data_IF_314656283956
#
_entry.id   IF_314656283956
#
_cell.length_a   1.000
_cell.length_b   1.000
_cell.length_c   1.000
_cell.angle_alpha   90.00
_cell.angle_beta   90.00
_cell.angle_gamma   90.00
#
_symmetry.space_group_name_H-M   'P 1'
#
loop_
_entity.id
_entity.type
_entity.pdbx_description
1 polymer ?
#
# COMPACT_ATOMS: atom_id res chain seq x y z
N UNK A 1 -30.82 17.80 -8.62
CA UNK A 1 -30.22 17.66 -6.85
C UNK A 1 -30.34 16.23 -6.10
N UNK A 2 -29.40 15.84 -6.28
CA UNK A 2 -29.04 14.67 -5.43
C UNK A 2 -27.81 13.36 -6.22
N UNK A 3 -27.01 14.19 -6.74
CA UNK A 3 -25.88 13.94 -7.06
C UNK A 3 -24.54 14.45 -6.75
N UNK A 4 -24.74 15.56 -5.73
CA UNK A 4 -23.76 16.50 -5.24
C UNK A 4 -23.28 15.82 -3.77
N UNK A 5 -24.56 14.95 -3.16
CA UNK A 5 -24.74 14.55 -2.01
C UNK A 5 -23.53 13.53 -1.66
N UNK A 6 -22.71 12.64 -2.55
CA UNK A 6 -22.12 12.01 -2.13
C UNK A 6 -20.61 12.51 -2.25
N UNK A 7 -20.21 13.29 -2.46
CA UNK A 7 -19.10 14.33 -2.40
C UNK A 7 -18.57 14.76 -0.96
N UNK A 8 -19.59 15.10 -0.46
CA UNK A 8 -19.63 15.49 1.16
C UNK A 8 -19.16 14.36 2.34
N UNK A 9 -18.36 13.27 1.76
CA UNK A 9 -18.01 12.54 2.57
C UNK A 9 -16.86 12.15 2.49
N UNK A 10 -16.12 13.14 1.97
CA UNK A 10 -14.95 13.38 1.23
C UNK A 10 -13.80 14.70 2.03
N UNK A 11 -13.82 14.70 3.30
CA UNK A 11 -12.69 16.04 4.19
C UNK A 11 -12.80 15.32 5.68
N UNK A 12 -12.89 14.05 6.11
CA UNK A 12 -12.84 14.41 7.86
C UNK A 12 -12.63 13.05 8.65
N UNK A 13 -11.46 12.34 7.76
CA UNK A 13 -10.52 11.30 8.40
C UNK A 13 -9.40 11.58 8.20
N UNK A 14 -8.73 12.96 8.24
CA UNK A 14 -7.55 13.63 8.58
C UNK A 14 -7.39 14.64 9.71
N UNK A 15 -7.98 13.94 11.19
CA UNK A 15 -7.62 14.18 12.26
C UNK A 15 -7.57 13.51 12.82
N UNK A 16 -6.40 12.78 12.86
CA UNK A 16 -6.25 11.89 13.65
C UNK A 16 -4.32 11.94 13.77
N UNK A 17 -3.80 13.02 13.70
CA UNK A 17 -2.35 13.08 14.23
C UNK A 17 -2.40 12.54 15.86
N UNK A 18 -1.89 11.46 15.76
CA UNK A 18 -0.80 10.81 16.62
C UNK A 18 0.48 10.78 16.19
N UNK A 19 0.99 11.61 17.07
CA UNK A 19 2.86 11.35 17.16
C UNK A 19 3.20 10.23 17.68
N UNK A 20 2.56 9.08 16.90
CA UNK A 20 2.87 7.75 17.70
C UNK A 20 4.05 7.08 16.88
N UNK A 21 5.15 6.69 18.23
CA UNK A 21 5.65 5.72 17.76
C UNK A 21 4.69 4.82 17.25
N UNK A 22 5.76 4.57 16.20
CA UNK A 22 4.77 3.34 14.79
C UNK A 22 4.70 2.15 15.53
N UNK A 23 3.76 1.48 15.92
CA UNK A 23 3.84 0.46 17.13
C UNK A 23 3.55 -0.97 16.02
N UNK A 24 4.49 -2.17 16.49
CA UNK A 24 4.52 -2.76 15.53
C UNK A 24 3.03 -3.68 14.91
N UNK A 25 2.24 -4.29 15.89
CA UNK A 25 0.96 -4.11 15.23
C UNK A 25 0.16 -3.07 14.48
N UNK A 26 0.26 -1.95 14.77
CA UNK A 26 -0.41 -0.81 13.94
C UNK A 26 0.54 -0.38 12.63
N UNK A 27 1.74 -0.78 12.52
CA UNK A 27 2.17 -1.00 11.47
C UNK A 27 1.53 -2.18 10.02
N UNK A 28 1.41 -2.87 10.94
CA UNK A 28 0.66 -4.28 10.01
C UNK A 28 -0.76 -4.01 9.41
N UNK A 29 -1.44 -3.36 10.54
CA UNK A 29 -2.83 -2.96 10.03
C UNK A 29 -3.30 -1.34 9.37
N UNK A 30 -2.07 -0.61 9.07
CA UNK A 30 -1.69 0.07 8.17
C UNK A 30 -1.49 -0.46 6.93
N UNK A 31 -0.30 -1.11 6.82
CA UNK A 31 -0.51 -2.40 5.45
C UNK A 31 -1.56 -2.95 4.63
N UNK A 32 -2.27 -3.74 6.07
CA UNK A 32 -3.91 -4.23 5.31
C UNK A 32 -4.49 -3.28 5.52
N UNK A 33 -4.69 -2.25 5.49
CA UNK A 33 -6.06 -1.23 5.39
C UNK A 33 -5.22 -0.35 4.09
N UNK A 34 -4.26 -0.57 3.45
CA UNK A 34 -3.54 0.03 2.18
C UNK A 34 -4.28 -1.41 1.25
N UNK A 35 -3.86 -2.27 1.51
CA UNK A 35 -4.21 -3.28 0.68
C UNK A 35 -5.66 -3.47 0.17
N UNK A 36 -6.28 -3.38 1.61
CA UNK A 36 -8.25 -3.14 1.01
C UNK A 36 -8.94 -2.39 0.51
N UNK A 37 -7.96 -1.55 0.49
CA UNK A 37 -7.70 0.13 0.06
C UNK A 37 -8.09 0.35 -1.34
N UNK A 38 -6.58 -0.51 -1.76
CA UNK A 38 -5.93 -0.94 -3.13
C UNK A 38 -7.03 -1.61 -3.79
N UNK A 39 -7.22 -3.01 -3.44
CA UNK A 39 -7.77 -3.74 -3.85
C UNK A 39 -9.53 -3.56 -4.09
N UNK A 40 -10.40 -2.93 -3.16
CA UNK A 40 -11.72 -1.89 -3.48
C UNK A 40 -11.60 -1.05 -4.13
N UNK A 41 -10.83 0.20 -4.33
CA UNK A 41 -10.68 1.23 -4.95
C UNK A 41 -10.20 1.32 -5.98
N UNK A 42 -8.64 0.76 -6.37
CA UNK A 42 -7.76 0.91 -7.27
C UNK A 42 -8.70 1.49 -9.29
N UNK A 43 -9.61 0.37 -8.69
CA UNK A 43 -10.27 0.51 -10.52
C UNK A 43 -10.95 2.55 -10.59
N UNK A 44 -10.45 2.99 -9.47
CA UNK A 44 -10.83 4.07 -9.96
C UNK A 44 -9.70 5.64 -9.40
N UNK A 45 -8.95 4.70 -9.27
CA UNK A 45 -7.40 5.23 -9.62
C UNK A 45 -7.16 6.07 -10.50
N UNK A 46 -6.65 7.55 -10.22
CA UNK A 46 -6.07 8.09 -11.66
C UNK A 46 -4.42 8.20 -10.80
N UNK A 47 -3.68 8.23 -11.94
CA UNK A 47 -2.02 8.00 -11.37
C UNK A 47 -1.54 8.71 -10.22
N UNK A 48 -2.12 9.94 -10.28
CA UNK A 48 -1.20 10.74 -8.62
C UNK A 48 -2.25 10.32 -7.87
N UNK A 49 -3.02 9.14 -7.60
CA UNK A 49 -3.58 8.11 -6.52
C UNK A 49 -2.78 7.05 -6.05
N UNK A 50 -2.52 6.73 -7.48
CA UNK A 50 -1.41 5.26 -7.24
C UNK A 50 -0.04 6.06 -6.90
N UNK A 51 0.66 7.08 -7.23
CA UNK A 51 1.21 7.22 -6.88
C UNK A 51 1.43 7.74 -4.97
N UNK A 52 0.18 8.69 -4.57
CA UNK A 52 0.66 8.94 -3.27
C UNK A 52 -0.03 7.23 -2.09
N UNK A 53 -0.32 6.12 -3.35
CA UNK A 53 -0.58 5.22 -2.58
C UNK A 53 1.01 4.01 -2.20
N UNK A 54 1.70 4.36 -3.18
CA UNK A 54 2.79 3.69 -3.57
C UNK A 54 3.66 4.60 -2.20
N UNK A 55 3.64 5.85 -2.06
CA UNK A 55 4.36 6.47 -1.03
C UNK A 55 3.70 6.27 0.56
N UNK A 56 2.59 5.64 0.14
CA UNK A 56 2.13 5.32 1.69
C UNK A 56 2.84 4.12 1.94
N UNK A 57 2.87 3.25 0.85
CA UNK A 57 3.41 1.57 1.10
C UNK A 57 5.08 1.94 1.40
N UNK A 58 6.20 3.00 0.84
CA UNK A 58 7.13 3.08 1.37
C UNK A 58 7.27 3.72 2.57
N UNK A 59 6.14 4.18 2.93
CA UNK A 59 6.53 5.08 4.89
C UNK A 59 6.07 3.55 5.45
N UNK A 60 4.96 2.81 5.36
CA UNK A 60 4.55 1.77 6.13
C UNK A 60 5.84 1.01 6.22
N UNK A 61 6.42 0.92 5.42
CA UNK A 61 7.67 -0.36 4.83
C UNK A 61 8.55 -0.15 6.05
N UNK A 62 8.94 1.43 5.89
CA UNK A 62 10.30 1.97 6.74
C UNK A 62 9.68 1.69 8.21
N UNK A 63 8.55 1.78 8.67
CA UNK A 63 8.11 1.66 9.96
C UNK A 63 7.67 0.30 10.36
N UNK A 64 7.82 -0.80 9.59
CA UNK A 64 7.58 -2.23 9.94
C UNK A 64 9.24 -2.25 10.08
N UNK A 65 10.19 -2.02 9.28
CA UNK A 65 11.75 -2.00 9.46
C UNK A 65 12.58 -1.83 10.76
N UNK A 66 11.51 -1.24 10.95
CA UNK A 66 12.24 -0.59 12.69
C UNK A 66 11.37 -1.93 13.76
N UNK A 67 10.93 -2.92 13.32
CA UNK A 67 10.49 -3.83 14.45
C UNK A 67 10.62 -4.79 13.97
N UNK A 68 10.95 -5.86 15.05
CA UNK A 68 11.08 -7.59 14.86
C UNK A 68 10.23 -8.40 15.25
N UNK A 69 9.30 -9.01 13.66
CA UNK A 69 8.01 -9.82 13.67
C UNK A 69 8.68 -10.89 13.50
N UNK A 70 7.96 -12.23 14.00
CA UNK A 70 7.42 -13.36 14.21
C UNK A 70 7.22 -14.04 12.66
N UNK A 71 7.81 -15.41 11.98
CA UNK A 71 7.56 -15.95 11.44
C UNK A 71 6.47 -15.84 10.46
N UNK A 72 5.41 -15.87 11.68
CA UNK A 72 3.45 -16.01 11.27
C UNK A 72 3.25 -14.14 10.55
N UNK A 73 3.53 -13.46 11.84
CA UNK A 73 3.78 -12.18 11.05
C UNK A 73 3.95 -11.46 9.92
N UNK A 74 5.82 -11.93 9.68
CA UNK A 74 6.52 -11.92 8.40
C UNK A 74 5.50 -12.36 7.43
N UNK A 75 4.77 -13.24 7.44
CA UNK A 75 4.02 -13.94 6.44
C UNK A 75 2.83 -13.12 6.09
N UNK A 76 2.21 -13.02 7.25
CA UNK A 76 1.44 -11.95 7.14
C UNK A 76 1.56 -10.55 6.43
N UNK A 77 2.63 -9.77 6.35
CA UNK A 77 3.23 -9.18 5.83
C UNK A 77 3.60 -9.39 4.69
N UNK A 78 4.52 -10.07 4.18
CA UNK A 78 4.78 -10.40 2.95
C UNK A 78 3.44 -10.90 1.56
N UNK A 79 2.25 -11.17 2.60
CA UNK A 79 1.17 -11.32 1.56
C UNK A 79 0.75 -10.13 1.55
N UNK A 80 0.45 -9.61 2.45
CA UNK A 80 -0.47 -7.90 2.43
C UNK A 80 0.45 -7.13 1.36
N UNK A 81 1.98 -7.22 1.05
CA UNK A 81 2.90 -6.61 0.31
C UNK A 81 2.20 -6.93 -1.24
N UNK A 82 2.43 -8.71 -1.11
CA UNK A 82 1.70 -8.97 -2.43
C UNK A 82 0.40 -9.02 -2.69
N UNK A 83 -0.42 -8.86 -2.40
CA UNK A 83 -1.83 -7.98 -2.40
C UNK A 83 -1.78 -6.10 -2.97
N UNK A 84 -0.82 -5.34 -2.21
CA UNK A 84 -1.06 -4.46 -2.35
C UNK A 84 -0.27 -4.50 -4.36
N UNK A 85 1.41 -5.23 -4.74
CA UNK A 85 1.77 -4.99 -6.08
C UNK A 85 0.48 -5.52 -7.01
N UNK A 86 -0.13 -6.86 -6.26
CA UNK A 86 -0.75 -7.32 -7.18
C UNK A 86 -2.04 -6.41 -7.59
N UNK A 87 -2.77 -5.61 -6.56
CA UNK A 87 -3.75 -4.55 -6.87
C UNK A 87 -3.12 -3.28 -8.19
N UNK A 88 -2.05 -2.79 -8.06
CA UNK A 88 -1.26 -2.20 -8.84
C UNK A 88 -1.13 -2.67 -10.25
N UNK A 89 -0.83 -4.19 -10.28
CA UNK A 89 -0.79 -4.71 -11.49
C UNK A 89 -2.45 -4.93 -12.53
N UNK A 90 -2.97 -4.98 -11.50
CA UNK A 90 -4.65 -5.05 -12.02
C UNK A 90 -5.50 -3.59 -12.19
N UNK A 91 -4.36 -2.67 -11.79
CA UNK A 91 -4.55 -1.40 -12.29
C UNK A 91 -4.47 -1.32 -14.02
N UNK A 92 -2.98 -1.28 -13.76
CA UNK A 92 -2.51 -1.13 -15.29
C UNK A 92 -3.16 -2.10 -16.21
N UNK A 93 -3.36 -3.30 -15.89
CA UNK A 93 -4.32 -3.92 -16.74
C UNK A 93 -5.75 -3.43 -17.12
N UNK A 94 -6.36 -2.41 -16.36
CA UNK A 94 -7.87 -1.83 -16.54
C UNK A 94 -7.07 -0.90 -17.75
N UNK A 95 -6.08 0.21 -16.92
CA UNK A 95 -6.01 1.32 -17.80
C UNK A 95 -4.74 1.42 -18.81
N UNK A 96 -4.69 0.34 -19.87
CA UNK A 96 -3.60 0.15 -20.20
C UNK A 96 -3.92 1.25 -21.62
N UNK A 97 -4.78 1.92 -22.15
CA UNK A 97 -4.46 3.06 -23.14
C UNK A 97 -3.39 4.15 -23.18
N UNK A 98 -3.40 4.56 -21.91
CA UNK A 98 -3.26 6.24 -21.37
C UNK A 98 -2.07 6.32 -20.44
N UNK A 99 -2.09 5.45 -18.93
CA UNK A 99 -1.32 5.67 -17.94
C UNK A 99 -0.66 4.27 -17.50
N UNK A 100 -0.04 3.75 -18.37
CA UNK A 100 0.96 2.35 -18.32
C UNK A 100 1.73 2.32 -18.12
N UNK A 101 2.97 3.29 -18.58
CA UNK A 101 3.89 3.56 -18.18
C UNK A 101 4.46 4.14 -16.69
N UNK A 102 3.93 4.90 -16.56
CA UNK A 102 3.87 5.94 -15.09
C UNK A 102 3.39 4.43 -14.19
N UNK A 103 2.29 3.70 -14.28
CA UNK A 103 1.84 2.92 -12.98
C UNK A 103 3.24 1.87 -13.72
N UNK A 104 3.09 1.39 -14.33
CA UNK A 104 4.99 0.37 -14.68
C UNK A 104 6.03 0.76 -13.82
N UNK A 105 6.03 2.03 -13.84
CA UNK A 105 7.25 2.60 -12.61
C UNK A 105 7.22 2.22 -11.51
N UNK A 106 5.53 2.69 -10.96
CA UNK A 106 4.94 2.13 -9.51
C UNK A 106 5.18 1.24 -9.40
N UNK A 107 4.71 0.44 -10.07
CA UNK A 107 4.39 -1.22 -9.92
C UNK A 107 5.95 -2.01 -9.87
N UNK A 108 7.21 -1.43 -10.58
CA UNK A 108 8.52 -2.58 -10.39
C UNK A 108 8.54 -1.40 -9.28
N UNK A 109 8.63 -0.32 -8.82
CA UNK A 109 9.41 0.21 -7.92
C UNK A 109 8.52 -0.48 -6.43
N UNK A 110 7.53 -0.67 -6.51
CA UNK A 110 6.65 -1.82 -5.13
C UNK A 110 7.31 -3.01 -5.93
N UNK A 111 7.85 -4.01 -6.47
CA UNK A 111 8.22 -5.40 -6.91
C UNK A 111 9.62 -5.15 -5.96
N UNK A 112 10.29 -4.13 -6.61
CA UNK A 112 11.68 -4.16 -5.84
C UNK A 112 11.96 -3.85 -4.49
N UNK A 113 10.89 -3.09 -3.81
CA UNK A 113 10.53 -2.76 -2.36
C UNK A 113 10.17 -4.01 -1.52
N UNK A 114 9.53 -5.03 -2.36
CA UNK A 114 9.09 -6.11 -1.91
C UNK A 114 10.05 -7.61 -2.11
N UNK A 115 10.97 -7.29 -2.72
CA UNK A 115 12.06 -8.64 -3.46
C UNK A 115 13.36 -8.20 -2.24
N UNK A 116 13.62 -6.68 -2.41
CA UNK A 116 14.83 -6.74 -1.82
C UNK A 116 14.69 -6.81 -0.08
N UNK A 117 13.52 -6.97 0.86
CA UNK A 117 13.00 -7.40 1.91
C UNK A 117 13.55 -8.79 1.78
N UNK A 118 12.49 -9.60 1.31
CA UNK A 118 13.00 -10.90 1.07
C UNK A 118 13.98 -11.53 0.80
N UNK A 119 15.19 -10.68 0.42
CA UNK A 119 16.94 -11.40 0.94
C UNK A 119 17.05 -10.44 2.01
N UNK A 120 16.48 -9.48 2.71
CA UNK A 120 17.40 -9.09 3.78
C UNK A 120 16.42 -9.82 4.93
N UNK A 121 15.78 -11.15 5.09
CA UNK A 121 14.88 -11.92 6.28
C UNK A 121 15.84 -12.31 6.99
N UNK A 122 16.61 -12.31 7.88
CA UNK A 122 17.96 -13.08 8.61
C UNK A 122 17.64 -14.40 9.04
N UNK A 123 16.70 -15.45 8.55
CA UNK A 123 16.55 -16.04 9.05
C UNK A 123 16.75 -17.56 7.93
N UNK A 124 17.94 -17.67 7.77
CA UNK A 124 18.56 -18.72 7.31
C UNK A 124 19.66 -19.15 8.25
N UNK A 125 19.97 -19.00 9.31
CA UNK A 125 20.65 -19.97 10.79
C UNK A 125 19.67 -20.26 11.83
#
# INVERSE_FOLDING_TARGET
MKRILFYSIFALIVAGGLSSCSTKQGCIRQLENLSEELDQNGQYYTVGDWEDAADKFVKIRKNINKHRYTQTERRKIGRLEGNCVTAVAKGLKGQAKNLGSELRGILESLMDLVKNWKDDDPSDD
#
